data_IF_596398496882
#
_entry.id   IF_596398496882
#
_cell.length_a   1.000
_cell.length_b   1.000
_cell.length_c   1.000
_cell.angle_alpha   90.00
_cell.angle_beta   90.00
_cell.angle_gamma   90.00
#
_symmetry.space_group_name_H-M   'P 1'
#
loop_
_entity.id
_entity.type
_entity.pdbx_description
1 polymer ?
#
# COMPACT_ATOMS: atom_id res chain seq x y z
N UNK A 1 8.64 21.77 25.57
CA UNK A 1 7.22 21.46 25.73
C UNK A 1 6.50 22.18 24.65
N UNK A 2 5.36 21.45 24.60
CA UNK A 2 4.44 22.42 22.93
C UNK A 2 3.59 23.49 23.71
N UNK A 3 3.20 24.15 23.47
CA UNK A 3 3.00 25.59 23.65
C UNK A 3 1.79 26.17 22.84
N UNK A 4 1.20 27.34 23.88
CA UNK A 4 -0.68 27.60 22.83
C UNK A 4 0.42 28.42 21.67
N UNK A 5 1.95 28.73 21.77
CA UNK A 5 2.38 29.43 20.82
C UNK A 5 2.33 29.12 19.47
N UNK A 6 2.44 27.33 19.48
CA UNK A 6 2.94 26.49 18.63
C UNK A 6 1.58 26.32 17.79
N UNK A 7 0.51 26.72 18.18
CA UNK A 7 -0.81 26.78 17.20
C UNK A 7 -1.01 27.67 16.97
N UNK A 8 -1.90 27.76 15.24
CA UNK A 8 -2.33 28.61 15.09
C UNK A 8 -3.67 29.04 14.95
N UNK A 9 -3.92 30.08 14.75
CA UNK A 9 -5.26 31.26 15.14
C UNK A 9 -6.83 29.82 15.32
N UNK A 10 -6.87 28.96 13.86
CA UNK A 10 -7.66 28.35 13.66
C UNK A 10 -7.83 27.28 15.06
N UNK A 11 -6.65 26.66 15.42
CA UNK A 11 -6.43 25.56 16.51
C UNK A 11 -6.84 26.11 17.93
N UNK A 12 -5.95 27.37 18.21
CA UNK A 12 -6.61 28.28 19.23
C UNK A 12 -7.84 28.31 19.14
N UNK A 13 -8.72 28.20 18.65
CA UNK A 13 -10.39 28.71 18.05
C UNK A 13 -10.91 27.63 18.50
N UNK A 14 -10.56 26.17 17.95
CA UNK A 14 -10.86 25.00 18.06
C UNK A 14 -10.58 24.39 19.60
N UNK A 15 -9.66 24.89 20.43
CA UNK A 15 -9.06 24.30 21.77
C UNK A 15 -10.18 25.51 22.93
N UNK A 16 -10.17 26.09 22.31
CA UNK A 16 -11.22 27.49 23.43
C UNK A 16 -12.78 27.05 23.14
N UNK A 17 -13.22 26.33 21.70
CA UNK A 17 -14.68 25.71 21.96
C UNK A 17 -14.85 24.39 22.77
N UNK A 18 -13.59 23.69 22.66
CA UNK A 18 -13.36 21.99 23.66
C UNK A 18 -13.61 22.47 25.15
N UNK A 19 -12.77 24.01 25.23
CA UNK A 19 -12.63 24.28 26.87
C UNK A 19 -13.65 24.99 27.07
N UNK A 20 -14.65 25.46 26.08
CA UNK A 20 -15.85 26.60 26.89
C UNK A 20 -15.59 27.69 26.46
N UNK A 21 -14.69 28.04 26.79
CA UNK A 21 -14.04 29.51 26.59
C UNK A 21 -14.61 30.22 25.37
N UNK A 22 -15.03 31.27 25.81
CA UNK A 22 -15.57 32.63 24.86
C UNK A 22 -14.28 33.47 24.92
N UNK A 23 -14.00 33.16 23.65
CA UNK A 23 -12.42 34.42 22.94
C UNK A 23 -13.11 35.53 22.56
N UNK A 24 -12.96 36.81 22.85
CA UNK A 24 -13.29 37.57 22.14
C UNK A 24 -12.90 38.33 20.99
N UNK A 25 -12.85 38.72 20.12
CA UNK A 25 -11.66 39.06 18.95
C UNK A 25 -10.40 39.35 19.39
N UNK A 26 -9.42 39.17 18.44
CA UNK A 26 -8.29 39.86 19.04
C UNK A 26 -7.03 39.16 18.31
N UNK A 27 -5.65 39.18 18.41
CA UNK A 27 -4.47 39.01 17.52
C UNK A 27 -3.97 37.97 18.57
N UNK A 28 -3.62 36.73 17.81
CA UNK A 28 -2.77 35.38 18.33
C UNK A 28 -2.41 35.54 19.65
N UNK A 29 -1.74 36.49 20.17
CA UNK A 29 -1.11 36.85 21.58
C UNK A 29 -2.38 37.33 22.92
N UNK A 30 -3.25 38.10 22.27
CA UNK A 30 -4.92 38.61 22.93
C UNK A 30 -5.10 37.17 23.28
N UNK A 31 -5.73 36.06 22.26
CA UNK A 31 -6.14 35.31 22.19
C UNK A 31 -5.56 33.90 22.87
N UNK A 32 -4.52 34.23 23.21
CA UNK A 32 -3.59 33.18 24.39
C UNK A 32 -3.68 33.60 25.47
N UNK A 33 -3.73 34.91 26.07
CA UNK A 33 -3.65 35.16 27.51
C UNK A 33 -5.16 35.14 27.90
N UNK A 34 -5.87 35.16 26.93
CA UNK A 34 -7.74 34.96 27.46
C UNK A 34 -7.86 33.20 27.79
N UNK A 35 -6.88 32.23 27.19
CA UNK A 35 -6.98 31.03 27.80
C UNK A 35 -6.31 30.66 28.65
N UNK A 36 -4.54 31.36 28.76
CA UNK A 36 -3.82 31.25 30.09
C UNK A 36 -5.23 31.62 31.43
N UNK A 37 -5.51 32.68 31.26
CA UNK A 37 -6.46 33.34 32.19
C UNK A 37 -7.76 32.60 32.89
N UNK A 38 -7.92 31.53 31.94
CA UNK A 38 -9.37 31.21 31.75
C UNK A 38 -9.01 30.01 33.32
N UNK A 39 -8.43 30.17 34.04
CA UNK A 39 -8.01 28.97 35.03
C UNK A 39 -7.91 27.46 34.72
N UNK A 40 -7.56 27.49 33.89
CA UNK A 40 -7.32 25.84 32.89
C UNK A 40 -6.18 24.75 33.66
N UNK A 41 -6.57 23.43 34.48
CA UNK A 41 -5.85 23.40 34.76
C UNK A 41 -4.63 22.68 33.46
N UNK A 42 -2.79 23.08 34.42
CA UNK A 42 -2.12 23.08 32.78
C UNK A 42 -1.97 21.28 31.85
N UNK A 43 -2.20 20.31 32.97
CA UNK A 43 -2.56 19.05 32.41
C UNK A 43 -3.23 19.12 31.31
N UNK A 44 -4.82 19.48 31.47
CA UNK A 44 -5.67 19.49 30.56
C UNK A 44 -5.52 20.33 29.63
N UNK A 45 -4.97 21.42 29.64
CA UNK A 45 -4.02 22.34 28.68
C UNK A 45 -3.21 21.72 28.01
N UNK A 46 -2.39 20.87 27.91
CA UNK A 46 -1.27 20.74 27.75
C UNK A 46 -1.18 18.86 26.89
N UNK A 47 -2.52 18.63 26.92
CA UNK A 47 -3.07 17.30 26.77
C UNK A 47 -4.01 17.86 25.28
N UNK A 48 -4.61 18.83 25.18
CA UNK A 48 -5.46 19.37 24.21
C UNK A 48 -4.45 20.41 23.06
N UNK A 49 -3.53 20.88 23.74
CA UNK A 49 -2.09 21.72 22.86
C UNK A 49 -1.43 20.02 21.97
N UNK A 50 -1.04 19.17 22.50
CA UNK A 50 -0.69 17.71 21.58
C UNK A 50 -1.75 17.78 20.53
N UNK A 51 -2.60 17.29 21.06
CA UNK A 51 -3.79 17.04 19.95
C UNK A 51 -4.30 17.58 19.02
N UNK A 52 -4.13 19.16 19.22
CA UNK A 52 -4.39 19.96 18.26
C UNK A 52 -3.19 20.01 17.34
N UNK A 53 -1.76 20.25 17.94
CA UNK A 53 -0.48 19.65 17.23
C UNK A 53 -0.39 18.84 15.95
N UNK A 54 -0.33 17.58 16.71
CA UNK A 54 -0.76 16.78 15.67
C UNK A 54 -1.93 16.61 14.82
N UNK A 55 -3.33 17.08 15.18
CA UNK A 55 -4.09 17.40 14.02
C UNK A 55 -3.51 18.34 12.96
N UNK A 56 -2.73 19.70 13.12
CA UNK A 56 -2.03 20.78 12.77
C UNK A 56 -0.68 19.75 11.40
N UNK A 57 -0.34 18.81 12.19
CA UNK A 57 0.94 18.33 11.37
C UNK A 57 0.48 16.88 10.59
N UNK A 58 -0.38 16.17 10.70
CA UNK A 58 -1.75 15.36 10.07
C UNK A 58 -2.06 16.11 8.66
N UNK A 59 -2.70 16.90 8.97
CA UNK A 59 -2.83 17.73 7.62
C UNK A 59 -2.21 18.32 6.86
N UNK A 60 -1.12 19.31 7.20
CA UNK A 60 0.23 19.18 6.66
C UNK A 60 0.68 18.47 6.01
N UNK A 61 0.84 17.29 6.43
CA UNK A 61 1.47 15.81 5.89
C UNK A 61 -0.10 14.98 4.85
N UNK A 62 -0.91 15.32 4.97
CA UNK A 62 -2.30 14.84 4.12
C UNK A 62 -2.46 16.56 2.82
N UNK A 63 -2.00 17.14 3.01
CA UNK A 63 -1.56 18.27 1.74
C UNK A 63 -0.46 18.24 1.17
N UNK A 64 0.67 18.06 1.55
CA UNK A 64 1.75 17.44 0.38
C UNK A 64 1.39 16.36 0.36
N UNK A 65 0.74 15.31 0.92
CA UNK A 65 0.39 13.83 0.34
C UNK A 65 -0.12 14.05 -1.23
N UNK A 66 -1.45 14.99 -1.36
CA UNK A 66 -2.36 15.60 -2.57
C UNK A 66 -1.41 16.66 -3.67
N UNK A 67 -0.04 17.19 -3.18
CA UNK A 67 0.22 17.83 -3.52
C UNK A 67 1.13 17.29 -4.46
N UNK A 68 2.22 15.85 -3.84
CA UNK A 68 2.93 15.09 -4.52
C UNK A 68 2.46 13.79 -5.23
N UNK A 69 0.81 13.92 -6.13
CA UNK A 69 0.11 13.41 -6.48
C UNK A 69 0.44 11.55 -5.91
N UNK A 70 0.63 11.48 -4.59
CA UNK A 70 0.97 10.09 -4.35
C UNK A 70 -0.02 9.05 -4.02
N UNK A 71 -1.43 9.50 -4.29
CA UNK A 71 -2.56 8.84 -4.58
C UNK A 71 -2.61 8.33 -5.65
N UNK A 72 -2.08 9.09 -7.19
CA UNK A 72 -2.27 8.35 -8.27
C UNK A 72 -1.39 7.56 -8.50
N UNK A 73 0.02 8.21 -7.79
CA UNK A 73 1.27 7.08 -7.63
C UNK A 73 0.91 5.60 -7.07
N UNK A 74 0.28 5.82 -5.89
CA UNK A 74 -0.13 4.17 -5.24
C UNK A 74 -0.93 3.68 -5.97
N UNK A 75 -2.19 4.05 -6.95
CA UNK A 75 -3.05 3.43 -8.13
C UNK A 75 -2.30 2.88 -9.29
N UNK A 76 -1.58 3.87 -9.69
CA UNK A 76 -0.92 3.31 -10.52
C UNK A 76 0.27 2.07 -10.35
N UNK A 77 1.13 1.95 -9.56
CA UNK A 77 2.13 1.01 -9.15
C UNK A 77 1.12 -0.14 -8.81
N UNK A 78 -0.32 -0.14 -7.91
CA UNK A 78 -1.41 -1.06 -7.77
C UNK A 78 -1.26 -2.04 -9.15
N UNK A 79 -1.89 -1.10 -10.15
CA UNK A 79 -1.96 -1.37 -11.78
C UNK A 79 -1.52 -2.33 -12.24
N UNK A 80 0.24 -1.95 -11.98
CA UNK A 80 1.55 -2.33 -12.26
C UNK A 80 1.87 -3.66 -12.23
N UNK A 81 1.30 -3.51 -10.78
CA UNK A 81 1.69 -5.08 -10.16
C UNK A 81 0.63 -6.14 -10.52
N UNK A 82 -0.63 -5.84 -10.67
CA UNK A 82 -1.57 -6.78 -11.32
C UNK A 82 -1.40 -7.22 -12.51
N UNK A 83 -0.43 -6.38 -13.38
CA UNK A 83 0.06 -6.35 -15.04
C UNK A 83 1.54 -7.44 -14.97
N UNK A 84 2.41 -7.11 -13.63
CA UNK A 84 2.98 -8.27 -13.62
C UNK A 84 2.67 -9.64 -13.31
N UNK A 85 2.03 -9.69 -12.34
CA UNK A 85 1.69 -10.65 -11.91
C UNK A 85 0.48 -11.83 -12.84
N UNK A 86 -0.27 -11.14 -13.92
CA UNK A 86 -0.78 -11.71 -14.99
C UNK A 86 -0.16 -11.79 -16.40
N UNK A 87 1.00 -11.29 -15.94
CA UNK A 87 2.23 -11.84 -17.11
C UNK A 87 3.00 -13.13 -16.70
N UNK A 88 3.38 -12.87 -15.31
CA UNK A 88 3.71 -14.18 -14.51
C UNK A 88 2.92 -15.55 -14.53
N UNK A 89 1.09 -15.41 -14.59
CA UNK A 89 0.59 -16.22 -15.03
C UNK A 89 0.73 -16.69 -15.84
N UNK A 90 0.82 -15.83 -17.16
CA UNK A 90 0.60 -16.25 -18.77
C UNK A 90 2.09 -17.04 -18.78
N UNK A 91 3.02 -16.56 -18.34
CA UNK A 91 4.14 -17.27 -18.88
C UNK A 91 4.13 -18.95 -18.23
N UNK A 92 4.02 -18.73 -16.80
CA UNK A 92 4.03 -20.33 -15.61
C UNK A 92 2.72 -21.04 -16.79
N UNK A 93 1.77 -20.63 -17.44
CA UNK A 93 0.94 -21.59 -18.32
C UNK A 93 1.36 -21.61 -19.29
N UNK A 94 2.33 -20.61 -20.15
CA UNK A 94 3.13 -21.60 -21.70
C UNK A 94 4.22 -22.59 -21.24
N UNK A 95 4.99 -22.59 -20.18
CA UNK A 95 5.91 -23.56 -19.62
C UNK A 95 4.75 -24.55 -19.67
N UNK A 96 3.88 -24.70 -18.80
CA UNK A 96 3.20 -26.11 -18.71
C UNK A 96 2.83 -26.72 -19.76
N UNK A 97 2.03 -25.91 -20.78
CA UNK A 97 1.88 -26.25 -22.05
C UNK A 97 2.49 -27.09 -22.53
N UNK A 98 3.69 -26.09 -23.16
CA UNK A 98 5.20 -26.71 -23.87
C UNK A 98 5.62 -28.26 -23.63
N UNK A 99 5.89 -28.35 -22.05
CA UNK A 99 6.22 -29.37 -20.99
C UNK A 99 5.01 -30.36 -22.23
N UNK A 100 3.62 -30.76 -21.74
CA UNK A 100 2.88 -31.11 -21.86
C UNK A 100 3.00 -31.59 -23.87
N UNK A 101 3.23 -30.98 -24.42
CA UNK A 101 3.01 -30.84 -25.79
C UNK A 101 4.79 -31.95 -26.25
N UNK A 102 5.80 -31.95 -25.57
CA UNK A 102 6.97 -32.50 -25.79
C UNK A 102 6.83 -33.83 -25.14
N UNK A 103 6.04 -34.07 -24.19
CA UNK A 103 6.13 -35.09 -23.42
C UNK A 103 4.68 -36.13 -24.08
N UNK A 104 4.07 -35.54 -25.12
CA UNK A 104 3.05 -35.96 -25.86
C UNK A 104 3.43 -36.55 -27.22
N UNK A 105 4.48 -35.99 -28.10
CA UNK A 105 5.56 -36.22 -28.84
C UNK A 105 6.32 -37.30 -28.76
N UNK A 106 7.04 -37.32 -27.85
CA UNK A 106 7.76 -38.51 -26.87
C UNK A 106 7.11 -40.08 -26.81
N UNK A 107 5.81 -39.86 -26.08
CA UNK A 107 4.95 -41.13 -26.18
C UNK A 107 4.42 -41.53 -27.78
N UNK A 108 4.22 -40.55 -28.85
CA UNK A 108 3.86 -41.31 -29.89
C UNK A 108 5.29 -41.69 -30.82
N UNK A 109 6.13 -41.41 -29.89
CA UNK A 109 7.54 -41.90 -31.24
C UNK A 109 8.39 -43.51 -30.59
N UNK A 110 7.72 -43.85 -29.48
CA UNK A 110 7.85 -45.13 -28.60
C UNK A 110 7.16 -46.38 -29.10
N UNK A 111 5.85 -45.87 -29.83
CA UNK A 111 4.76 -46.99 -30.42
C UNK A 111 5.30 -47.68 -31.72
N UNK A 112 5.99 -46.97 -32.58
CA UNK A 112 6.60 -48.04 -33.74
C UNK A 112 6.42 -49.31 -33.05
N UNK A 113 5.90 -50.28 -34.08
CA UNK A 113 6.01 -51.54 -33.80
C UNK A 113 7.43 -52.30 -34.02
N UNK A 114 7.77 -52.56 -33.53
CA UNK A 114 9.27 -53.79 -33.28
C UNK A 114 9.15 -54.70 -34.77
N UNK A 115 9.47 -54.38 -35.92
CA UNK A 115 9.37 -55.40 -36.86
C UNK A 115 10.36 -56.81 -36.30
N UNK A 116 9.49 -57.65 -36.44
CA UNK A 116 9.84 -59.45 -36.01
C UNK A 116 10.44 -59.67 -37.27
N UNK A 117 11.98 -60.00 -37.07
CA UNK A 117 12.41 -60.75 -37.85
C UNK A 117 12.84 -62.21 -37.32
N UNK A 118 12.16 -63.09 -38.07
CA UNK A 118 11.71 -64.66 -38.31
C UNK A 118 12.92 -64.92 -38.62
N UNK A 119 13.21 -65.82 -38.28
CA UNK A 119 15.21 -66.51 -38.62
C UNK A 119 14.48 -67.83 -39.46
N UNK A 120 14.55 -67.46 -40.22
CA UNK A 120 14.43 -69.31 -41.20
C UNK A 120 15.67 -70.23 -40.85
N UNK A 121 15.25 -71.02 -40.09
CA UNK A 121 16.49 -72.06 -39.67
C UNK A 121 16.34 -73.10 -41.31
N UNK A 122 17.06 -72.71 -41.85
CA UNK A 122 17.52 -73.89 -43.51
C UNK A 122 17.92 -75.11 -42.69
N UNK A 123 17.26 -75.95 -42.57
CA UNK A 123 17.86 -77.47 -42.43
C UNK A 123 17.44 -78.22 -43.90
N UNK A 124 19.14 -78.22 -44.64
CA UNK A 124 18.83 -79.27 -45.40
C UNK A 124 19.84 -79.84 -45.17
N UNK A 125 19.30 -81.42 -45.04
CA UNK A 125 20.02 -82.96 -45.17
C UNK A 125 20.60 -82.99 -46.56
N UNK A 126 21.95 -83.49 -46.51
CA UNK A 126 22.56 -84.46 -47.12
C UNK A 126 23.64 -84.97 -46.61
#
# INVERSE_FOLDING_TARGET
MPTLNDLTIPYIKKLAKELQIELKRGKKSELINQIENAGITPKKLETLIEKYLKEKNQAKITKRRKLLDIPELEIRLEQLEKKVEYLISLISERDITSEKQVAHKNQKMSSRPKKVIEKFEITNLK
#
